data_IF_921984790836
#
_entry.id   IF_921984790836
#
_cell.length_a   1.000
_cell.length_b   1.000
_cell.length_c   1.000
_cell.angle_alpha   90.00
_cell.angle_beta   90.00
_cell.angle_gamma   90.00
#
_symmetry.space_group_name_H-M   'P 1'
#
loop_
_entity.id
_entity.type
_entity.pdbx_description
1 polymer ?
#
# COMPACT_ATOMS: atom_id res chain seq x y z
N UNK A 1 -10.98 0.99 -6.29
CA UNK A 1 -10.38 0.99 -5.98
C UNK A 1 -9.92 1.59 -4.21
N UNK A 2 -8.76 1.22 -3.44
CA UNK A 2 -8.43 1.82 -2.02
C UNK A 2 -7.21 2.23 -2.07
N UNK A 3 -7.52 3.92 -1.61
CA UNK A 3 -6.53 4.76 -1.57
C UNK A 3 -6.35 5.30 -0.67
N UNK A 4 -4.88 5.33 0.24
CA UNK A 4 -4.44 5.21 1.49
C UNK A 4 -3.32 6.12 1.56
N UNK A 5 -3.34 6.88 2.57
CA UNK A 5 -2.04 7.78 3.08
C UNK A 5 -1.98 7.62 4.15
N UNK A 6 -0.10 7.51 4.56
CA UNK A 6 0.23 7.41 5.80
C UNK A 6 1.27 8.46 6.01
N UNK A 7 1.30 9.27 5.25
CA UNK A 7 2.12 10.72 5.48
C UNK A 7 1.87 11.60 6.67
N UNK A 8 2.90 11.95 7.77
CA UNK A 8 2.37 12.99 8.82
C UNK A 8 2.17 14.46 8.39
N UNK A 9 2.83 14.54 7.53
CA UNK A 9 2.73 16.29 6.65
C UNK A 9 2.07 16.49 6.41
N UNK A 10 0.60 15.81 5.81
CA UNK A 10 -0.53 16.50 5.61
C UNK A 10 -0.03 16.77 4.15
N UNK A 11 -0.95 18.28 3.68
CA UNK A 11 -1.13 18.59 2.24
C UNK A 11 0.65 19.45 1.91
N UNK A 12 1.57 19.03 2.82
CA UNK A 12 3.08 19.12 2.10
C UNK A 12 3.36 18.15 2.13
N UNK A 13 2.55 16.63 2.06
CA UNK A 13 3.25 15.74 1.75
C UNK A 13 3.25 15.40 0.18
N UNK A 14 4.93 14.75 -0.39
CA UNK A 14 5.45 14.45 -1.33
C UNK A 14 4.35 13.40 -1.75
N UNK A 15 4.44 12.03 -0.81
CA UNK A 15 3.50 11.19 -0.89
C UNK A 15 2.56 11.19 -1.40
N UNK A 16 1.23 12.29 -0.34
CA UNK A 16 0.30 12.59 -0.57
C UNK A 16 -0.34 13.03 -2.09
N UNK A 17 0.67 13.97 -2.70
CA UNK A 17 0.63 15.02 -3.72
C UNK A 17 0.52 13.51 -4.80
N UNK A 18 1.27 12.74 -4.84
CA UNK A 18 1.90 11.66 -5.86
C UNK A 18 0.47 10.42 -5.70
N UNK A 19 0.01 10.12 -4.91
CA UNK A 19 -1.37 9.45 -4.63
C UNK A 19 -2.48 10.15 -5.36
N UNK A 20 -2.71 10.94 -4.85
CA UNK A 20 -3.86 12.28 -5.43
C UNK A 20 -3.30 12.11 -6.84
N UNK A 21 -2.42 11.93 -7.80
CA UNK A 21 -2.04 12.10 -9.22
C UNK A 21 -2.35 10.62 -9.93
N UNK A 22 -1.90 9.75 -9.09
CA UNK A 22 -2.57 8.22 -9.61
C UNK A 22 -3.78 8.31 -9.78
N UNK A 23 -4.06 8.12 -8.64
CA UNK A 23 -6.11 8.23 -8.51
C UNK A 23 -6.77 9.19 -9.33
N UNK A 24 -6.36 10.19 -10.18
CA UNK A 24 -6.33 11.43 -10.63
C UNK A 24 -6.46 10.73 -12.65
N UNK A 25 -4.99 10.08 -12.67
CA UNK A 25 -4.57 9.96 -13.83
C UNK A 25 -5.64 8.41 -14.04
N UNK A 26 -5.94 7.56 -13.05
CA UNK A 26 -6.37 6.08 -13.08
C UNK A 26 -7.58 6.66 -13.68
N UNK A 27 -8.36 7.30 -12.56
CA UNK A 27 -10.15 7.79 -12.93
C UNK A 27 -10.11 8.54 -14.18
N UNK A 28 -9.19 9.31 -15.16
CA UNK A 28 -9.23 9.69 -16.34
C UNK A 28 -9.10 8.10 -17.04
N UNK A 29 -8.25 7.02 -17.11
CA UNK A 29 -8.23 5.96 -17.93
C UNK A 29 -9.87 5.09 -17.65
N UNK A 30 -10.06 5.03 -16.53
CA UNK A 30 -11.51 3.85 -15.56
C UNK A 30 -12.10 4.76 -14.99
N UNK A 31 -13.27 5.54 -15.69
CA UNK A 31 -13.91 6.34 -15.41
C UNK A 31 -15.58 6.02 -13.76
N UNK A 32 -15.26 4.55 -14.28
CA UNK A 32 -16.51 3.79 -13.44
C UNK A 32 -15.39 3.81 -12.09
N UNK A 33 -14.25 3.87 -11.78
CA UNK A 33 -13.67 3.58 -10.45
C UNK A 33 -14.48 3.95 -9.64
N UNK A 34 -14.70 3.05 -8.20
CA UNK A 34 -15.23 3.66 -7.36
C UNK A 34 -14.16 4.02 -6.44
N UNK A 35 -13.68 5.20 -5.69
CA UNK A 35 -12.88 5.30 -5.05
C UNK A 35 -13.01 5.02 -3.58
N UNK A 36 -12.57 4.33 -2.59
CA UNK A 36 -12.46 4.89 -0.79
C UNK A 36 -11.25 4.96 -0.52
N UNK A 37 -11.33 6.21 0.24
CA UNK A 37 -10.18 6.74 0.85
C UNK A 37 -9.98 6.79 2.68
N UNK A 38 -8.62 5.98 2.72
CA UNK A 38 -8.57 6.21 3.70
C UNK A 38 -6.82 6.72 4.54
N UNK A 39 -7.17 7.58 5.68
CA UNK A 39 -5.54 8.30 6.32
C UNK A 39 -5.76 8.19 7.00
N UNK A 40 -4.27 7.09 7.31
CA UNK A 40 -4.13 6.12 7.98
C UNK A 40 -3.35 7.08 9.66
N UNK A 41 -3.31 8.70 9.19
CA UNK A 41 -3.10 9.56 10.26
C UNK A 41 -4.27 9.84 10.64
N UNK A 42 -5.29 10.31 10.28
CA UNK A 42 -6.71 10.59 10.79
C UNK A 42 -7.35 9.20 11.40
N UNK A 43 -7.19 8.22 10.74
CA UNK A 43 -7.94 7.17 11.28
C UNK A 43 -7.18 5.85 11.66
N UNK A 44 -5.93 6.16 12.76
CA UNK A 44 -4.49 5.02 12.50
C UNK A 44 -5.32 4.16 13.17
N UNK A 45 -5.00 2.60 12.89
CA UNK A 45 -5.52 1.85 14.07
C UNK A 45 -3.89 1.92 15.07
N UNK A 46 -5.03 1.86 16.12
CA UNK A 46 -3.76 1.46 16.80
C UNK A 46 -2.88 0.03 16.66
N UNK A 47 -2.07 0.20 17.55
CA UNK A 47 -0.88 -1.00 17.57
C UNK A 47 -1.08 -2.18 18.15
N UNK A 48 -0.87 -3.19 17.32
CA UNK A 48 -1.15 -4.60 17.27
C UNK A 48 -0.77 -4.72 18.48
N UNK A 49 -2.06 -5.24 19.26
CA UNK A 49 -1.90 -6.07 20.93
C UNK A 49 -2.74 -7.53 20.60
N UNK A 50 -2.64 -8.09 22.50
CA UNK A 50 -3.22 -9.04 21.87
C UNK A 50 -4.36 -9.36 22.07
N UNK A 51 -5.37 -8.02 22.40
CA UNK A 51 -6.54 -8.13 22.03
C UNK A 51 -6.81 -8.04 20.87
N UNK A 52 -6.37 -7.58 19.66
CA UNK A 52 -6.13 -7.54 18.20
C UNK A 52 -5.75 -8.90 17.76
N UNK A 53 -5.45 -10.06 18.51
CA UNK A 53 -4.69 -11.15 18.23
C UNK A 53 -6.26 -12.50 17.65
N UNK A 54 -6.94 -11.83 18.41
CA UNK A 54 -8.58 -13.27 18.61
C UNK A 54 -8.88 -13.54 16.82
N UNK A 55 -8.93 -12.98 15.98
CA UNK A 55 -9.45 -12.93 14.68
C UNK A 55 -8.16 -13.87 14.07
N UNK A 56 -6.86 -13.48 14.55
CA UNK A 56 -6.03 -14.91 13.84
C UNK A 56 -5.90 -16.04 14.82
N UNK A 57 -6.70 -16.17 15.78
CA UNK A 57 -6.90 -17.56 16.67
C UNK A 57 -7.74 -18.07 16.19
N UNK A 58 -8.94 -17.83 15.46
CA UNK A 58 -10.37 -18.40 15.42
C UNK A 58 -11.11 -17.95 16.69
N UNK A 59 -10.37 -17.38 17.53
CA UNK A 59 -11.85 -17.81 18.60
C UNK A 59 -13.17 -16.26 17.99
N UNK A 60 -14.15 -16.78 18.19
CA UNK A 60 -15.50 -16.28 18.11
C UNK A 60 -15.98 -16.21 19.56
N UNK A 61 -16.57 -17.08 20.76
CA UNK A 61 -16.85 -16.98 21.19
C UNK A 61 -15.88 -16.41 22.88
N UNK A 62 -16.95 -15.82 23.90
CA UNK A 62 -16.37 -14.84 25.12
C UNK A 62 -15.10 -14.20 25.15
N UNK A 63 -15.41 -13.11 23.59
CA UNK A 63 -14.65 -12.04 23.37
C UNK A 63 -14.58 -11.17 24.64
N UNK A 64 -14.00 -10.20 25.02
CA UNK A 64 -13.73 -9.23 25.66
C UNK A 64 -14.60 -8.37 25.11
N UNK A 65 -14.78 -6.85 25.72
CA UNK A 65 -15.16 -5.03 24.90
C UNK A 65 -14.23 -5.29 24.06
N UNK A 66 -12.92 -4.90 24.52
CA UNK A 66 -12.02 -4.80 24.29
C UNK A 66 -11.22 -5.67 22.46
N UNK A 67 -11.13 -6.93 22.72
CA UNK A 67 -11.16 -7.59 21.84
C UNK A 67 -12.30 -7.55 20.70
N UNK A 68 -13.68 -7.09 20.93
CA UNK A 68 -14.61 -6.80 19.65
C UNK A 68 -14.42 -5.92 19.23
N UNK A 69 -13.91 -4.91 19.73
CA UNK A 69 -13.26 -3.31 19.22
C UNK A 69 -12.00 -3.81 18.14
N UNK A 70 -11.26 -4.09 18.49
CA UNK A 70 -10.36 -4.74 18.24
C UNK A 70 -10.75 -5.30 16.62
N UNK A 71 -11.29 -6.65 16.73
CA UNK A 71 -12.07 -7.14 15.66
C UNK A 71 -12.64 -6.10 14.61
N UNK A 72 -13.42 -5.04 15.12
CA UNK A 72 -14.49 -4.73 14.27
C UNK A 72 -13.54 -4.01 13.33
N UNK A 73 -12.09 -3.07 13.82
CA UNK A 73 -11.54 -2.74 13.07
C UNK A 73 -10.68 -3.71 12.15
N UNK A 74 -10.33 -4.94 12.92
CA UNK A 74 -9.61 -5.04 12.03
C UNK A 74 -10.33 -5.81 10.49
N UNK A 75 -11.87 -6.03 10.87
CA UNK A 75 -12.27 -6.49 9.98
C UNK A 75 -12.55 -5.33 8.66
N UNK A 76 -12.98 -4.33 9.28
CA UNK A 76 -13.58 -3.74 8.65
C UNK A 76 -12.21 -3.22 7.29
N UNK A 77 -11.01 -3.06 8.39
CA UNK A 77 -9.50 -2.90 6.93
C UNK A 77 -9.55 -3.58 6.11
N UNK A 78 -9.19 -5.41 6.73
CA UNK A 78 -9.00 -6.50 6.21
C UNK A 78 -10.32 -6.70 4.48
N UNK A 79 -11.22 -6.48 4.94
CA UNK A 79 -12.76 -6.10 4.30
C UNK A 79 -12.56 -4.93 2.81
N UNK A 80 -11.97 -4.33 3.79
CA UNK A 80 -11.27 -2.94 2.50
C UNK A 80 -10.62 -2.87 0.97
N UNK A 81 -9.43 -3.85 2.15
CA UNK A 81 -8.18 -4.51 1.16
C UNK A 81 -8.94 -5.45 0.41
N UNK A 82 -9.65 -6.33 0.64
CA UNK A 82 -9.70 -7.48 -0.36
C UNK A 82 -11.45 -7.00 -1.35
N UNK A 83 -11.90 -5.66 -0.90
CA UNK A 83 -13.41 -5.30 -2.08
C UNK A 83 -12.02 -4.51 -3.20
N UNK A 84 -11.06 -4.32 -2.95
CA UNK A 84 -10.36 -3.59 -3.74
C UNK A 84 -9.93 -4.16 -4.83
N UNK A 85 -9.93 -4.02 -6.45
CA UNK A 85 -8.78 -4.63 -7.52
C UNK A 85 -7.66 -3.64 -7.66
N UNK A 86 -7.77 -2.71 -7.09
CA UNK A 86 -6.73 -1.59 -6.95
C UNK A 86 -6.31 -0.86 -5.48
N UNK A 87 -5.11 -0.71 -5.37
CA UNK A 87 -4.70 0.11 -4.18
C UNK A 87 -3.61 0.99 -4.52
N UNK A 88 -3.95 2.56 -4.11
CA UNK A 88 -2.98 3.13 -4.02
C UNK A 88 -2.21 3.27 -2.35
N UNK A 89 -0.86 3.24 -2.43
CA UNK A 89 -0.36 3.31 -1.07
C UNK A 89 0.61 4.76 -1.07
N UNK A 90 0.37 5.66 -0.37
CA UNK A 90 1.65 6.80 0.26
C UNK A 90 2.32 6.29 1.10
N UNK A 91 3.19 5.70 0.51
CA UNK A 91 4.64 5.82 1.65
C UNK A 91 5.44 6.52 1.72
N UNK A 92 5.58 7.76 2.53
CA UNK A 92 6.96 8.35 3.00
C UNK A 92 7.68 7.43 3.27
N UNK A 93 9.82 7.73 3.17
CA UNK A 93 10.50 7.22 3.43
C UNK A 93 10.63 7.25 5.06
N UNK A 94 10.66 7.19 6.16
CA UNK A 94 10.70 7.56 7.16
C UNK A 94 12.04 6.59 7.89
N UNK A 95 13.25 7.08 8.18
CA UNK A 95 13.73 6.23 9.22
C UNK A 95 14.24 4.72 8.31
N UNK A 96 14.35 4.86 7.10
CA UNK A 96 14.66 4.08 6.08
C UNK A 96 13.48 2.72 5.97
N UNK A 97 12.34 2.84 6.56
CA UNK A 97 11.52 2.00 6.33
C UNK A 97 10.20 2.47 5.98
N UNK A 98 9.07 2.49 6.32
CA UNK A 98 7.29 2.64 6.53
C UNK A 98 6.89 3.14 7.64
N UNK A 99 5.99 4.38 7.40
CA UNK A 99 5.75 4.59 8.29
C UNK A 99 4.98 4.09 9.44
N UNK A 100 4.86 4.30 10.78
CA UNK A 100 4.59 3.29 12.07
C UNK A 100 2.81 2.76 11.63
N UNK A 101 1.93 4.15 10.92
CA UNK A 101 0.49 4.04 10.79
C UNK A 101 0.37 2.72 9.75
N UNK A 102 1.22 2.97 8.62
CA UNK A 102 0.89 2.18 7.47
C UNK A 102 1.77 0.51 7.78
N UNK A 103 2.50 0.55 9.00
CA UNK A 103 2.63 -1.03 9.33
C UNK A 103 1.54 -1.50 10.28
N UNK A 104 1.35 -0.32 10.89
CA UNK A 104 -0.18 -0.64 11.86
C UNK A 104 -1.01 -1.38 11.09
N UNK A 105 -1.50 -0.74 9.84
CA UNK A 105 -3.03 -1.08 8.63
C UNK A 105 -2.07 -2.62 8.05
N UNK A 106 -0.69 -3.11 7.88
CA UNK A 106 -0.83 -4.05 7.05
C UNK A 106 -1.08 -5.06 8.60
N UNK A 107 -0.46 -4.55 9.92
CA UNK A 107 -0.55 -5.83 10.39
C UNK A 107 -2.12 -6.63 11.10
N UNK A 108 -2.76 -5.01 10.41
CA UNK A 108 -4.77 -5.65 10.80
C UNK A 108 -5.33 -6.23 9.28
N UNK A 109 -4.70 -6.42 8.31
CA UNK A 109 -4.75 -7.18 7.72
C UNK A 109 -3.88 -8.25 6.97
N UNK A 110 -2.91 -8.23 7.59
CA UNK A 110 -2.45 -9.76 8.00
C UNK A 110 -3.24 -11.20 8.31
N UNK A 111 -4.05 -11.43 7.72
CA UNK A 111 -4.94 -12.45 8.44
C UNK A 111 -5.14 -13.53 8.00
N UNK A 112 -4.58 -14.53 9.02
CA UNK A 112 -5.00 -16.45 8.43
C UNK A 112 -6.30 -16.61 7.55
N UNK A 113 -6.37 -17.25 7.00
CA UNK A 113 -7.58 -17.77 5.86
C UNK A 113 -8.55 -16.48 5.00
N UNK A 114 -7.71 -14.88 5.37
CA UNK A 114 -8.22 -14.01 4.47
C UNK A 114 -7.28 -13.83 3.59
N UNK A 115 -6.33 -13.16 4.10
CA UNK A 115 -4.95 -12.57 3.16
C UNK A 115 -4.07 -13.29 2.41
N UNK A 116 -4.16 -14.54 3.49
CA UNK A 116 -2.44 -15.83 3.25
C UNK A 116 -3.80 -17.04 4.58
N UNK A 117 -2.83 -18.19 3.79
CA UNK A 117 -3.43 -19.29 4.50
C UNK A 117 -2.03 -20.09 4.28
N UNK A 118 -2.08 -21.44 5.35
CA UNK A 118 -1.00 -21.73 5.77
C UNK A 118 -1.17 -23.57 4.73
N UNK A 119 -0.28 -24.27 3.88
CA UNK A 119 -0.61 -25.41 2.97
C UNK A 119 0.47 -26.21 3.34
N UNK A 120 0.23 -27.37 2.95
CA UNK A 120 1.16 -28.14 3.06
C UNK A 120 2.67 -27.92 2.19
N UNK A 121 2.37 -27.34 1.52
CA UNK A 121 3.36 -26.62 0.78
C UNK A 121 4.13 -25.39 0.72
N UNK A 122 3.94 -24.91 2.17
CA UNK A 122 3.71 -23.34 2.46
C UNK A 122 3.45 -22.53 2.57
N UNK A 123 3.19 -21.30 2.67
CA UNK A 123 2.20 -19.74 3.00
C UNK A 123 1.91 -19.82 1.14
N UNK A 124 0.16 -19.87 1.43
CA UNK A 124 -0.23 -19.13 -0.48
C UNK A 124 -1.28 -17.81 0.43
N UNK A 125 -1.24 -17.00 -0.51
CA UNK A 125 -1.33 -15.62 -0.13
C UNK A 125 -2.86 -15.52 -1.04
N UNK A 126 -4.04 -14.99 -0.36
CA UNK A 126 -5.00 -15.23 -1.01
C UNK A 126 -5.63 -14.19 -1.98
N UNK A 127 -5.10 -12.62 -1.60
CA UNK A 127 -5.68 -11.91 -2.07
C UNK A 127 -5.12 -10.79 -3.28
N UNK A 128 -4.92 -12.24 -4.82
CA UNK A 128 -4.80 -12.40 -5.91
C UNK A 128 -5.41 -11.71 -6.67
N UNK A 129 -5.15 -11.31 -7.71
CA UNK A 129 -5.82 -10.70 -8.90
C UNK A 129 -5.61 -8.96 -8.76
N UNK A 130 -5.01 -8.51 -7.20
CA UNK A 130 -4.27 -7.02 -7.25
C UNK A 130 -3.76 -6.44 -8.04
N UNK A 131 -4.15 -4.86 -8.43
CA UNK A 131 -2.71 -4.10 -8.48
C UNK A 131 -2.63 -3.35 -7.51
N UNK A 132 -1.30 -3.24 -6.91
CA UNK A 132 -0.84 -2.30 -5.72
C UNK A 132 0.32 -1.03 -6.43
N UNK A 133 -0.44 0.02 -6.18
CA UNK A 133 1.06 1.36 -7.07
C UNK A 133 1.16 1.95 -5.54
N UNK A 134 2.30 1.61 -4.81
CA UNK A 134 3.26 2.99 -4.03
C UNK A 134 3.53 4.03 -4.39
N UNK A 135 3.51 4.70 -3.91
CA UNK A 135 4.20 6.55 -3.74
C UNK A 135 5.07 6.54 -2.89
N UNK A 136 6.43 5.96 -3.36
CA UNK A 136 7.21 6.35 -2.21
C UNK A 136 8.07 7.82 -2.29
N UNK A 137 7.82 8.06 -1.30
CA UNK A 137 8.58 9.54 -1.52
C UNK A 137 10.01 9.72 -0.57
N UNK A 138 11.03 10.24 -1.18
CA UNK A 138 12.54 10.17 0.33
C UNK A 138 12.96 11.15 -0.25
N UNK A 139 13.77 11.80 1.17
CA UNK A 139 14.30 13.04 1.31
C UNK A 139 15.97 12.78 0.67
N UNK A 140 16.35 11.63 0.41
CA UNK A 140 17.77 11.30 -0.06
C UNK A 140 17.10 10.41 -1.69
N UNK A 141 18.74 9.83 -2.09
CA UNK A 141 18.56 9.40 -3.18
C UNK A 141 19.26 8.27 -2.41
N UNK A 142 18.66 6.70 -2.81
CA UNK A 142 18.77 5.54 -2.39
C UNK A 142 18.72 4.35 -3.07
N UNK A 143 18.40 5.05 -4.41
CA UNK A 143 18.21 3.77 -5.53
C UNK A 143 19.34 3.72 -6.49
N UNK A 144 20.10 4.59 -6.82
CA UNK A 144 21.48 4.88 -7.15
C UNK A 144 22.98 4.18 -6.93
N UNK A 145 22.77 3.64 -5.46
CA UNK A 145 24.16 2.93 -5.03
C UNK A 145 24.16 1.99 -4.31
N UNK A 146 25.47 1.20 -3.92
CA UNK A 146 25.16 0.06 -3.48
C UNK A 146 24.91 0.25 -2.30
N UNK A 147 25.70 1.07 -0.92
CA UNK A 147 25.22 1.91 -0.08
C UNK A 147 23.69 2.08 0.12
N UNK A 148 23.26 3.28 -0.33
CA UNK A 148 22.06 3.72 -0.61
C UNK A 148 20.89 2.61 -0.60
N UNK A 149 20.69 1.56 -1.36
CA UNK A 149 20.14 0.17 -1.68
C UNK A 149 20.37 -0.61 -0.67
N UNK A 150 21.08 -0.91 0.52
CA UNK A 150 21.17 -1.48 1.49
C UNK A 150 20.57 -0.51 2.74
N UNK A 151 20.63 0.63 2.48
CA UNK A 151 19.28 1.17 3.74
C UNK A 151 18.52 1.33 3.26
N UNK A 152 17.92 0.66 2.33
CA UNK A 152 16.64 0.86 1.72
C UNK A 152 15.30 -0.63 2.21
N UNK A 153 14.42 -0.39 3.41
CA UNK A 153 13.93 -1.41 3.83
C UNK A 153 12.28 -0.74 3.66
N UNK A 154 12.05 -0.21 2.89
CA UNK A 154 10.47 0.36 2.56
C UNK A 154 10.02 -0.67 1.35
N UNK A 155 10.60 -0.54 0.21
CA UNK A 155 9.38 -1.34 -1.03
C UNK A 155 9.89 -2.84 -1.09
N UNK A 156 11.35 -3.29 -0.46
CA UNK A 156 11.82 -4.42 0.00
C UNK A 156 10.98 -5.02 0.70
N UNK A 157 10.26 -4.79 1.68
CA UNK A 157 9.65 -4.59 2.87
C UNK A 157 7.99 -5.02 2.46
N UNK A 158 7.65 -3.80 1.72
CA UNK A 158 6.28 -3.73 1.05
C UNK A 158 6.14 -4.76 0.04
N UNK A 159 6.89 -5.14 -1.11
CA UNK A 159 7.32 -6.52 -1.76
C UNK A 159 6.75 -7.60 -1.14
N UNK A 160 7.85 -8.09 -0.31
CA UNK A 160 8.04 -9.30 0.64
C UNK A 160 6.09 -9.37 1.37
N UNK A 161 5.80 -8.12 1.82
CA UNK A 161 4.79 -8.82 2.41
C UNK A 161 3.42 -8.66 1.88
N UNK A 162 3.14 -7.98 0.59
CA UNK A 162 2.22 -8.00 -0.32
C UNK A 162 2.17 -9.25 -1.46
N UNK A 163 3.58 -9.31 -1.61
CA UNK A 163 3.75 -11.15 -2.30
C UNK A 163 3.33 -11.84 -1.56
N UNK A 164 3.32 -11.87 0.13
CA UNK A 164 3.12 -12.85 0.96
C UNK A 164 1.36 -13.01 0.79
N UNK A 165 1.18 -11.77 0.90
CA UNK A 165 -0.83 -11.82 0.48
C UNK A 165 -0.76 -12.19 -0.44
N UNK A 166 -0.12 -12.40 -1.62
CA UNK A 166 -0.70 -13.08 -2.77
C UNK A 166 -0.52 -11.99 -4.06
N UNK A 167 -0.42 -11.08 -3.91
CA UNK A 167 -0.23 -9.37 -4.58
C UNK A 167 1.25 -9.65 -5.60
N UNK A 168 0.41 -9.85 -6.66
CA UNK A 168 1.93 -9.81 -7.70
C UNK A 168 2.09 -8.90 -8.54
N UNK A 169 1.20 -7.97 -8.37
CA UNK A 169 1.56 -6.59 -9.52
C UNK A 169 1.79 -5.78 -8.46
N UNK A 170 2.95 -5.34 -8.06
CA UNK A 170 3.12 -4.25 -7.25
C UNK A 170 4.36 -3.55 -7.75
N UNK A 171 3.76 -1.94 -7.91
CA UNK A 171 4.45 -0.65 -8.77
C UNK A 171 4.83 0.44 -7.71
N UNK A 172 5.72 0.22 -8.18
CA UNK A 172 6.61 1.55 -7.30
C UNK A 172 6.85 2.97 -7.73
N UNK A 173 5.81 4.40 -8.13
CA UNK A 173 6.65 5.41 -8.23
C UNK A 173 7.27 6.66 -7.54
N UNK A 174 8.47 6.57 -7.56
CA UNK A 174 9.75 7.07 -6.81
C UNK A 174 9.56 8.85 -6.65
N UNK A 175 9.28 9.22 -6.09
CA UNK A 175 10.31 10.44 -5.58
C UNK A 175 11.38 10.40 -4.47
N UNK A 176 12.52 11.06 -4.98
CA UNK A 176 13.68 10.63 -4.57
C UNK A 176 14.50 12.18 -4.46
N UNK A 177 15.33 12.43 -3.06
CA UNK A 177 16.05 13.38 -3.65
C UNK A 177 15.13 14.78 -3.05
N UNK A 178 13.94 14.50 -2.49
CA UNK A 178 13.05 15.71 -2.79
C UNK A 178 13.49 16.89 -1.75
N UNK A 179 14.74 16.20 -0.54
CA UNK A 179 15.36 17.39 0.46
C UNK A 179 16.44 17.62 -0.27
N UNK A 180 16.72 17.56 -0.99
CA UNK A 180 18.24 17.60 -1.57
C UNK A 180 17.92 19.12 -2.51
N UNK A 181 17.19 20.11 -2.42
CA UNK A 181 17.21 21.36 -2.73
C UNK A 181 15.37 21.37 -4.01
N UNK A 182 15.25 22.51 -4.72
CA UNK A 182 14.16 23.08 -5.17
C UNK A 182 14.24 22.13 -6.51
N UNK A 183 15.34 22.49 -7.27
CA UNK A 183 15.63 21.82 -8.62
C UNK A 183 15.33 20.05 -8.58
N UNK A 184 15.95 19.46 -7.62
CA UNK A 184 16.02 18.39 -7.13
C UNK A 184 14.99 17.75 -6.92
N UNK A 185 14.32 18.29 -6.23
CA UNK A 185 12.41 18.28 -6.04
C UNK A 185 11.48 18.26 -7.08
N UNK A 186 11.88 19.19 -8.40
CA UNK A 186 11.04 19.32 -9.47
C UNK A 186 11.66 18.18 -9.88
N UNK A 187 12.47 17.67 -10.56
CA UNK A 187 13.10 16.69 -11.28
C UNK A 187 12.32 15.35 -10.82
N UNK A 188 12.63 15.23 -9.65
CA UNK A 188 11.94 14.20 -9.27
C UNK A 188 10.37 13.92 -9.19
N UNK A 189 9.68 14.95 -9.00
CA UNK A 189 8.01 14.85 -9.22
C UNK A 189 7.91 14.88 -10.74
N UNK A 190 8.71 15.52 -12.09
CA UNK A 190 8.66 15.09 -13.02
C UNK A 190 8.80 13.77 -13.61
N UNK A 191 9.69 13.18 -13.03
CA UNK A 191 10.13 11.35 -13.33
C UNK A 191 8.77 10.86 -12.73
N UNK A 192 8.65 11.07 -11.54
CA UNK A 192 7.59 10.34 -10.93
C UNK A 192 6.02 10.56 -11.35
N UNK A 193 5.60 12.04 -12.17
CA UNK A 193 4.70 12.00 -12.99
C UNK A 193 4.81 11.19 -14.58
N UNK A 194 5.86 11.14 -14.91
CA UNK A 194 6.11 10.06 -16.26
C UNK A 194 5.97 8.44 -15.75
N UNK A 195 6.39 8.27 -14.95
CA UNK A 195 6.10 6.84 -13.65
C UNK A 195 4.58 6.78 -13.41
N UNK A 196 3.75 7.47 -13.39
CA UNK A 196 2.54 7.73 -13.26
C UNK A 196 1.71 6.94 -14.82
N UNK A 197 1.77 7.78 -15.62
CA UNK A 197 1.34 7.81 -16.51
C UNK A 197 1.69 6.19 -17.28
N UNK A 198 3.09 5.67 -17.57
CA UNK A 198 3.26 4.87 -17.73
C UNK A 198 3.00 3.65 -17.03
N UNK A 199 2.19 3.48 -16.07
CA UNK A 199 1.78 2.35 -14.93
C UNK A 199 0.60 2.49 -15.09
N UNK A 200 -0.25 3.40 -15.36
CA UNK A 200 -1.87 3.51 -15.66
C UNK A 200 -1.84 3.29 -17.07
N UNK A 201 -1.35 3.64 -18.12
CA UNK A 201 -1.10 2.82 -19.40
C UNK A 201 -0.98 1.50 -19.56
N UNK A 202 -0.01 0.76 -18.56
CA UNK A 202 0.02 -0.96 -18.92
C UNK A 202 -0.81 -1.88 -18.03
N UNK A 203 -1.73 -0.83 -17.41
CA UNK A 203 -2.56 -1.38 -16.84
C UNK A 203 -3.82 -1.36 -17.79
N UNK A 204 -4.14 -0.55 -17.96
CA UNK A 204 -5.23 -0.54 -19.21
C UNK A 204 -4.75 -1.61 -20.85
N UNK A 205 -3.99 -1.37 -20.85
CA UNK A 205 -3.49 -2.66 -22.02
C UNK A 205 -3.19 -4.16 -21.79
N UNK A 206 -3.22 -4.51 -20.69
CA UNK A 206 -3.48 -5.42 -20.01
C UNK A 206 -4.85 -6.39 -19.66
N UNK A 207 -5.48 -4.92 -19.42
CA UNK A 207 -6.84 -5.41 -19.10
C UNK A 207 -7.71 -5.74 -20.71
N UNK A 208 -7.26 -4.94 -21.48
CA UNK A 208 -7.67 -5.62 -23.11
C UNK A 208 -7.17 -6.80 -23.54
N UNK A 209 -6.08 -7.28 -22.95
CA UNK A 209 -5.34 -8.42 -23.40
C UNK A 209 -5.86 -9.24 -22.99
N UNK A 210 -7.05 -9.42 -21.61
CA UNK A 210 -7.73 -10.27 -21.08
C UNK A 210 -8.72 -10.54 -21.59
N UNK A 211 -9.51 -9.28 -22.06
CA UNK A 211 -10.95 -9.31 -22.25
C UNK A 211 -11.10 -9.82 -23.49
N UNK A 212 -10.12 -9.88 -24.81
CA UNK A 212 -10.12 -10.35 -25.89
C UNK A 212 -9.48 -11.63 -25.87
N UNK A 213 -9.18 -12.50 -24.52
CA UNK A 213 -8.52 -14.01 -24.59
C UNK A 213 -9.71 -14.71 -24.31
N UNK A 214 -10.90 -14.37 -23.32
CA UNK A 214 -11.69 -14.76 -23.20
C UNK A 214 -13.11 -14.68 -23.31
#
# INVERSE_FOLDING_TARGET
MLHIDSAITGDQSVSRQLTAQIVEAWKASHPATQVSYLDLVADAPAHFTMDAMAPRTGQTDGLSEAQQRENAVSERLVSQFLAADVVVIGAPFYNFAIPTQLKAWIDRIAQPGRTFQYTANGPEGLAKGKTVIVASSRGGVYSTSEGGRAMEHQESYLQTVLGFFGVTDVRFVRAEGVAMGGDAKAQALAAAAQAIEAHVKAHAANQDRVSQAA
#
